data_IF_364415708454
#
_entry.id   IF_364415708454
#
_cell.length_a   1.000
_cell.length_b   1.000
_cell.length_c   1.000
_cell.angle_alpha   90.00
_cell.angle_beta   90.00
_cell.angle_gamma   90.00
#
_symmetry.space_group_name_H-M   'P 1'
#
loop_
_entity.id
_entity.type
_entity.pdbx_description
1 polymer ?
#
# COMPACT_ATOMS: atom_id res chain seq x y z
N UNK A 1 -8.03 -65.51 43.76
CA UNK A 1 -7.34 -63.96 43.83
C UNK A 1 -7.31 -63.48 42.68
N UNK A 2 -7.79 -63.08 41.57
CA UNK A 2 -7.58 -62.71 40.21
C UNK A 2 -6.89 -60.93 40.26
N UNK A 3 -6.17 -60.50 39.43
CA UNK A 3 -4.97 -59.75 39.83
C UNK A 3 -4.76 -59.58 38.11
N UNK A 4 -5.38 -59.55 37.31
CA UNK A 4 -5.42 -59.56 35.85
C UNK A 4 -5.67 -58.54 35.17
N UNK A 5 -6.73 -57.42 35.90
CA UNK A 5 -7.41 -56.22 35.77
C UNK A 5 -6.49 -55.09 35.70
N UNK A 6 -5.69 -55.26 35.56
CA UNK A 6 -4.35 -53.44 35.59
C UNK A 6 -5.16 -52.88 34.22
N UNK A 7 -6.50 -52.13 34.40
CA UNK A 7 -7.07 -51.14 33.46
C UNK A 7 -5.96 -50.41 33.23
N UNK A 8 -5.16 -50.82 31.63
CA UNK A 8 -4.32 -49.43 30.77
C UNK A 8 -5.16 -48.32 30.72
N UNK A 9 -5.04 -47.51 31.53
CA UNK A 9 -5.36 -46.01 31.29
C UNK A 9 -4.54 -45.74 30.19
N UNK A 10 -5.43 -45.87 29.14
CA UNK A 10 -4.45 -45.36 27.86
C UNK A 10 -4.48 -43.68 27.99
N UNK A 11 -3.49 -43.31 28.62
CA UNK A 11 -3.41 -41.58 28.24
C UNK A 11 -3.00 -40.90 27.30
N UNK A 12 -4.64 -40.09 27.09
CA UNK A 12 -5.10 -39.64 25.75
C UNK A 12 -3.87 -38.46 25.41
N UNK A 13 -3.12 -38.04 24.42
CA UNK A 13 -2.39 -37.46 24.08
C UNK A 13 -3.06 -36.10 24.23
N UNK A 14 -2.48 -35.42 25.46
CA UNK A 14 -3.30 -34.00 25.37
C UNK A 14 -2.77 -33.22 23.96
N UNK A 15 -3.66 -32.82 22.91
CA UNK A 15 -3.08 -32.43 21.33
C UNK A 15 -2.75 -31.12 21.90
N UNK A 16 -1.87 -30.86 21.93
CA UNK A 16 -1.40 -29.59 22.45
C UNK A 16 -1.82 -28.31 20.95
N UNK A 17 -2.51 -27.10 21.46
CA UNK A 17 -3.10 -26.29 20.90
C UNK A 17 -2.21 -25.97 19.25
N UNK A 18 -3.02 -26.21 18.26
CA UNK A 18 -2.24 -25.90 17.19
C UNK A 18 -1.52 -24.79 17.04
N UNK A 19 -0.09 -24.15 16.95
CA UNK A 19 0.41 -22.93 17.31
C UNK A 19 -0.21 -22.40 16.11
N UNK A 20 -0.74 -21.06 16.12
CA UNK A 20 -0.80 -20.32 15.06
C UNK A 20 0.19 -20.17 14.42
N UNK A 21 -0.06 -20.14 12.97
CA UNK A 21 1.59 -19.82 12.29
C UNK A 21 2.16 -18.41 12.52
N UNK A 22 3.01 -18.48 13.48
CA UNK A 22 3.77 -17.58 13.53
C UNK A 22 4.25 -16.22 12.75
N UNK A 23 4.51 -16.94 11.40
CA UNK A 23 4.29 -15.98 9.77
C UNK A 23 3.12 -16.18 9.26
N UNK A 24 2.67 -15.09 8.85
CA UNK A 24 1.72 -14.83 7.58
C UNK A 24 2.72 -15.74 6.27
N UNK A 25 2.10 -16.56 5.43
CA UNK A 25 2.73 -17.34 4.85
C UNK A 25 2.49 -16.31 2.70
N UNK A 26 1.09 -15.73 3.64
CA UNK A 26 0.71 -15.14 2.28
C UNK A 26 1.09 -14.33 1.34
N UNK A 27 1.06 -14.63 0.04
CA UNK A 27 1.88 -12.83 -0.88
C UNK A 27 1.32 -11.85 -0.33
N UNK A 28 2.90 -11.33 -0.79
CA UNK A 28 3.02 -9.48 -0.73
C UNK A 28 1.62 -9.20 -0.90
N UNK A 29 1.34 -9.07 -1.67
CA UNK A 29 -0.54 -8.48 -2.67
C UNK A 29 -1.32 -8.87 -2.05
N UNK A 30 -1.75 -9.90 -1.29
CA UNK A 30 -2.59 -10.47 -0.82
C UNK A 30 -2.77 -9.81 0.63
N UNK A 31 -1.91 -8.94 1.28
CA UNK A 31 -1.78 -8.19 2.31
C UNK A 31 -2.33 -7.02 2.12
N UNK A 32 -2.42 -6.86 1.27
CA UNK A 32 -2.93 -5.32 0.46
C UNK A 32 -4.22 -4.76 1.07
N UNK A 33 -4.76 -3.69 1.84
CA UNK A 33 -6.12 -3.35 2.19
C UNK A 33 -6.47 -2.76 1.18
N UNK A 34 -8.07 -2.46 0.92
CA UNK A 34 -8.63 -1.55 -0.30
C UNK A 34 -8.10 -0.05 0.00
N UNK A 35 -7.26 0.28 1.38
CA UNK A 35 -7.11 2.03 1.15
C UNK A 35 -5.55 1.70 0.50
N UNK A 36 -4.71 0.47 0.30
CA UNK A 36 -3.50 0.69 -0.26
C UNK A 36 -3.78 0.38 -1.77
N UNK A 37 -5.15 -0.34 -2.18
CA UNK A 37 -5.07 0.27 -3.70
C UNK A 37 -6.44 1.62 -4.22
N UNK A 38 -7.13 2.00 -3.08
CA UNK A 38 -7.41 3.28 -3.57
C UNK A 38 -6.20 4.65 -3.49
N UNK A 39 -5.42 4.46 -2.95
CA UNK A 39 -3.78 5.38 -3.20
C UNK A 39 -3.49 4.49 -4.16
N UNK A 40 -3.47 3.84 -4.25
CA UNK A 40 -2.48 3.23 -6.24
C UNK A 40 -3.40 4.28 -6.86
N UNK A 41 -4.87 4.02 -7.07
CA UNK A 41 -5.86 4.13 -7.87
C UNK A 41 -5.64 6.06 -8.29
N UNK A 42 -5.58 6.55 -7.07
CA UNK A 42 -5.35 7.84 -6.70
C UNK A 42 -3.92 8.52 -7.54
N UNK A 43 -3.18 7.92 -7.34
CA UNK A 43 -1.77 7.96 -7.66
C UNK A 43 -1.93 8.04 -9.53
N UNK A 44 -2.90 7.15 -10.02
CA UNK A 44 -2.42 6.40 -11.36
C UNK A 44 -3.51 7.74 -12.31
N UNK A 45 -4.78 7.48 -11.70
CA UNK A 45 -5.88 8.81 -12.26
C UNK A 45 -5.10 10.16 -11.87
N UNK A 46 -4.27 10.50 -11.17
CA UNK A 46 -3.78 11.87 -11.12
C UNK A 46 -2.62 12.14 -11.99
N UNK A 47 -2.01 10.58 -12.27
CA UNK A 47 -0.73 10.60 -13.49
C UNK A 47 -1.03 10.65 -14.73
N UNK A 48 -2.65 10.20 -14.94
CA UNK A 48 -3.10 9.99 -16.36
C UNK A 48 -3.93 11.37 -16.34
N UNK A 49 -4.78 11.81 -15.74
CA UNK A 49 -4.89 13.03 -15.58
C UNK A 49 -3.81 14.62 -16.06
N UNK A 50 -2.85 14.41 -15.62
CA UNK A 50 -1.37 14.99 -15.84
C UNK A 50 -0.87 15.11 -17.48
N UNK A 51 -1.05 13.68 -17.38
CA UNK A 51 -0.48 13.33 -18.94
C UNK A 51 -1.72 13.43 -20.09
N UNK A 52 -2.73 13.30 -19.88
CA UNK A 52 -3.83 13.43 -20.72
C UNK A 52 -3.95 15.78 -21.33
N UNK A 53 -3.88 16.28 -20.18
CA UNK A 53 -3.71 17.31 -20.38
C UNK A 53 -2.37 18.13 -20.78
N UNK A 54 -1.69 17.98 -20.63
CA UNK A 54 0.37 17.77 -20.73
C UNK A 54 1.09 17.67 -21.17
N UNK A 55 0.70 16.65 -21.91
CA UNK A 55 1.38 15.49 -22.91
C UNK A 55 2.46 16.11 -23.75
N UNK A 56 1.59 17.03 -24.83
CA UNK A 56 1.97 18.31 -25.34
C UNK A 56 3.31 19.20 -25.36
N UNK A 57 3.76 19.22 -23.82
CA UNK A 57 4.24 20.20 -23.27
C UNK A 57 5.09 19.47 -22.31
N UNK A 58 5.51 17.89 -22.22
CA UNK A 58 6.01 17.13 -22.01
C UNK A 58 7.34 16.42 -23.06
N UNK A 59 8.78 16.61 -23.07
CA UNK A 59 9.50 15.60 -23.58
C UNK A 59 9.58 14.34 -23.16
N UNK A 60 10.48 13.41 -24.00
CA UNK A 60 10.66 12.19 -23.50
C UNK A 60 11.40 11.90 -22.38
N UNK A 61 12.17 12.71 -21.37
CA UNK A 61 12.63 12.55 -20.15
C UNK A 61 11.14 12.66 -19.09
N UNK A 62 10.79 13.84 -19.52
CA UNK A 62 9.33 13.98 -18.41
C UNK A 62 8.72 12.83 -18.05
N UNK A 63 8.29 12.23 -19.42
CA UNK A 63 7.59 11.59 -19.38
C UNK A 63 7.79 9.92 -18.74
N UNK A 64 8.81 9.86 -19.30
CA UNK A 64 9.84 8.51 -18.52
C UNK A 64 9.90 8.93 -16.92
N UNK A 65 10.14 10.03 -16.71
CA UNK A 65 9.71 10.38 -14.76
C UNK A 65 8.61 10.28 -14.48
N UNK A 66 7.54 10.91 -14.83
CA UNK A 66 6.56 10.79 -14.43
C UNK A 66 6.25 9.20 -14.62
N UNK A 67 6.27 8.57 -15.32
CA UNK A 67 5.57 6.94 -15.74
C UNK A 67 6.58 6.24 -14.41
N UNK A 68 7.65 6.52 -14.34
CA UNK A 68 8.44 5.81 -13.12
C UNK A 68 8.45 6.42 -11.57
N UNK A 69 8.18 7.55 -11.60
CA UNK A 69 7.53 8.10 -10.50
C UNK A 69 6.19 7.30 -9.56
N UNK A 70 5.13 7.51 -10.41
CA UNK A 70 3.97 6.58 -10.22
C UNK A 70 4.54 4.88 -9.75
N UNK A 71 4.62 4.02 -9.87
CA UNK A 71 5.48 2.68 -9.19
C UNK A 71 5.98 2.43 -8.10
N UNK A 72 7.10 3.95 -7.99
CA UNK A 72 7.74 4.07 -7.10
C UNK A 72 7.19 4.76 -5.49
N UNK A 73 5.92 5.63 -6.09
CA UNK A 73 5.40 6.37 -4.60
C UNK A 73 4.38 5.79 -4.29
N UNK A 74 3.71 4.20 -5.22
CA UNK A 74 2.62 3.31 -5.03
C UNK A 74 3.84 2.40 -4.41
N UNK A 75 5.13 1.72 -4.61
CA UNK A 75 5.67 0.81 -3.73
C UNK A 75 6.11 1.03 -2.31
N UNK A 76 6.54 2.78 -2.22
CA UNK A 76 6.65 3.47 -1.50
C UNK A 76 5.77 3.03 -0.46
N UNK A 77 4.53 3.88 -0.96
CA UNK A 77 3.03 4.05 -0.36
C UNK A 77 2.46 2.75 0.48
N UNK A 78 2.74 1.81 -0.14
CA UNK A 78 2.36 -0.10 0.06
C UNK A 78 3.54 -0.25 1.29
N UNK A 79 4.85 -0.02 1.28
CA UNK A 79 6.21 -0.62 2.38
C UNK A 79 6.05 0.67 3.55
N UNK A 80 5.40 1.73 3.42
CA UNK A 80 5.59 2.99 4.53
C UNK A 80 4.45 3.42 4.85
N UNK A 81 3.33 2.98 5.30
CA UNK A 81 1.93 3.67 5.71
C UNK A 81 1.56 4.84 5.60
N UNK A 82 2.58 5.95 7.01
CA UNK A 82 2.35 7.01 7.18
C UNK A 82 2.67 7.74 6.23
N UNK A 83 4.04 7.55 5.55
CA UNK A 83 4.28 8.36 4.04
C UNK A 83 3.05 8.85 3.05
N UNK A 84 1.95 8.00 3.39
CA UNK A 84 0.84 8.73 2.27
C UNK A 84 0.31 9.72 2.78
N UNK A 85 -0.13 10.29 4.24
CA UNK A 85 -0.57 11.33 4.96
C UNK A 85 0.67 12.78 4.72
N UNK A 86 1.95 12.00 4.22
CA UNK A 86 2.77 13.33 3.88
C UNK A 86 2.32 13.73 2.30
N UNK A 87 2.41 12.68 1.64
CA UNK A 87 1.91 12.69 0.45
C UNK A 87 1.18 13.12 -0.28
N UNK A 88 -0.11 13.35 0.86
CA UNK A 88 -1.56 13.43 0.43
C UNK A 88 -1.61 15.11 0.38
N UNK A 89 -0.95 15.78 2.02
CA UNK A 89 -0.85 16.78 2.85
C UNK A 89 0.29 17.84 1.36
N UNK A 90 1.16 17.24 0.96
CA UNK A 90 2.32 17.88 -0.14
C UNK A 90 0.93 17.80 -1.54
N UNK A 91 0.25 17.41 -1.23
CA UNK A 91 -0.75 17.20 -3.09
C UNK A 91 -1.79 18.34 -2.47
N UNK A 92 -2.42 18.52 -1.31
CA UNK A 92 -3.70 19.33 -1.24
C UNK A 92 -2.83 21.10 -0.84
N UNK A 93 -1.46 20.90 -0.38
CA UNK A 93 -0.97 22.17 0.29
C UNK A 93 -0.53 22.61 -1.33
N UNK A 94 0.32 21.83 -2.48
CA UNK A 94 0.14 21.93 -4.16
C UNK A 94 -0.58 23.10 -4.30
N UNK A 95 -1.61 22.30 -4.23
CA UNK A 95 -2.93 22.13 -4.83
C UNK A 95 -3.69 23.75 -4.44
N UNK A 96 -3.83 23.96 -3.29
CA UNK A 96 -3.89 24.89 -2.47
C UNK A 96 -3.36 26.48 -3.05
N UNK A 97 -1.91 26.19 -2.76
CA UNK A 97 -1.02 26.96 -3.88
C UNK A 97 -0.93 27.52 -4.87
N UNK A 98 -1.42 26.91 -5.85
CA UNK A 98 -1.92 26.60 -7.01
C UNK A 98 -3.32 27.98 -7.45
N UNK A 99 -3.90 26.92 -6.47
CA UNK A 99 -5.34 28.11 -6.56
C UNK A 99 -5.48 29.30 -5.96
N UNK A 100 -4.15 29.73 -4.62
CA UNK A 100 -3.98 31.09 -4.09
C UNK A 100 -3.63 31.93 -5.12
N UNK A 101 -2.69 31.53 -6.31
CA UNK A 101 -2.15 32.61 -7.14
C UNK A 101 -2.77 32.31 -8.50
N UNK A 102 -4.23 31.95 -8.20
CA UNK A 102 -5.11 31.69 -9.58
C UNK A 102 -4.35 30.99 -11.09
N UNK A 103 -3.66 30.57 -10.80
CA UNK A 103 -2.73 29.57 -12.06
C UNK A 103 -1.96 30.79 -12.59
N UNK A 104 -1.70 32.31 -12.19
CA UNK A 104 -0.56 33.14 -12.79
C UNK A 104 0.70 33.04 -12.09
N UNK A 105 1.40 32.43 -12.83
CA UNK A 105 3.05 32.10 -11.99
C UNK A 105 3.50 34.12 -11.75
N UNK A 106 3.31 34.36 -12.30
CA UNK A 106 3.85 36.15 -12.19
C UNK A 106 3.58 37.14 -11.00
N UNK A 107 2.33 36.12 -10.17
CA UNK A 107 1.72 36.66 -8.51
C UNK A 107 2.46 36.07 -7.75
N UNK A 108 2.99 35.07 -8.13
CA UNK A 108 4.29 34.50 -7.12
C UNK A 108 5.10 34.71 -6.81
#
# INVERSE_FOLDING_TARGET
MDLTQVSSSRSRPVQAPNPAPLFDDRPFLARLSIIDWLFALALVVGAGYAFVHYNEHMNYYDKAVMIGTVPALVVLGWRWKPARLMMASIAVLSLLSIQIYQGDLARA
#
